data_IF_920619990176
#
_entry.id   IF_920619990176
#
_cell.length_a   1.000
_cell.length_b   1.000
_cell.length_c   1.000
_cell.angle_alpha   90.00
_cell.angle_beta   90.00
_cell.angle_gamma   90.00
#
_symmetry.space_group_name_H-M   'P 1'
#
loop_
_entity.id
_entity.type
_entity.pdbx_description
1 polymer ?
#
# COMPACT_ATOMS: atom_id res chain seq x y z
N UNK A 1 27.28 -19.80 1.18
CA UNK A 1 25.31 -20.30 1.44
C UNK A 1 25.56 -20.39 3.29
N UNK A 2 26.30 -21.46 3.61
CA UNK A 2 26.29 -21.71 4.96
C UNK A 2 26.46 -20.66 5.73
N UNK A 3 26.52 -19.92 5.90
CA UNK A 3 26.87 -18.80 6.99
C UNK A 3 25.42 -18.18 6.44
N UNK A 4 24.92 -17.78 5.12
CA UNK A 4 23.59 -17.31 5.16
C UNK A 4 22.53 -18.12 5.92
N UNK A 5 22.50 -19.29 5.67
CA UNK A 5 21.36 -20.08 6.40
C UNK A 5 21.69 -20.02 7.99
N UNK A 6 22.65 -20.36 8.59
CA UNK A 6 23.30 -19.78 9.80
C UNK A 6 22.42 -18.64 10.57
N UNK A 7 22.80 -17.15 10.06
CA UNK A 7 22.16 -16.15 10.11
C UNK A 7 21.00 -15.80 9.96
N UNK A 8 20.59 -16.46 9.32
CA UNK A 8 18.87 -16.79 8.81
C UNK A 8 18.01 -17.66 9.50
N UNK A 9 18.71 -18.70 10.03
CA UNK A 9 18.21 -19.94 10.96
C UNK A 9 17.25 -19.28 12.24
N UNK A 10 17.59 -18.09 12.99
CA UNK A 10 16.54 -17.70 14.27
C UNK A 10 16.15 -16.85 13.35
N UNK A 11 15.86 -15.95 12.33
CA UNK A 11 15.18 -15.03 12.00
C UNK A 11 13.40 -15.60 11.55
N UNK A 12 12.68 -15.35 12.25
CA UNK A 12 11.36 -15.77 12.09
C UNK A 12 10.06 -14.57 11.96
N UNK A 13 10.68 -13.99 11.71
CA UNK A 13 9.91 -12.55 11.46
C UNK A 13 9.84 -12.37 9.66
N UNK A 14 10.10 -12.41 8.79
CA UNK A 14 10.21 -12.51 7.73
C UNK A 14 8.91 -11.77 6.76
N UNK A 15 8.95 -10.35 6.19
CA UNK A 15 7.91 -9.43 5.89
C UNK A 15 7.85 -9.41 4.35
N UNK A 16 7.36 -10.17 3.45
CA UNK A 16 6.63 -10.23 2.30
C UNK A 16 6.47 -8.88 1.86
N UNK A 17 7.54 -7.96 1.29
CA UNK A 17 7.47 -6.57 0.66
C UNK A 17 7.12 -6.63 -0.69
N UNK A 18 7.31 -7.43 -1.49
CA UNK A 18 7.05 -7.90 -2.64
C UNK A 18 6.67 -9.03 -2.85
N UNK A 19 5.56 -9.70 -3.92
CA UNK A 19 5.13 -11.03 -4.08
C UNK A 19 4.42 -11.74 -3.78
N UNK A 20 3.26 -11.02 -2.88
CA UNK A 20 2.22 -11.56 -2.28
C UNK A 20 1.59 -12.59 -2.92
N UNK A 21 1.43 -12.08 -4.06
CA UNK A 21 -0.06 -12.81 -5.12
C UNK A 21 1.26 -14.28 -5.72
N UNK A 22 1.96 -13.77 -6.37
CA UNK A 22 3.29 -14.88 -6.27
C UNK A 22 3.50 -16.17 -5.15
N UNK A 23 3.92 -15.68 -4.12
CA UNK A 23 3.64 -16.31 -2.99
C UNK A 23 2.49 -17.36 -2.61
N UNK A 24 1.77 -16.65 -2.79
CA UNK A 24 -0.10 -17.17 -2.70
C UNK A 24 -0.23 -18.43 -3.64
N UNK A 25 0.09 -18.18 -4.65
CA UNK A 25 0.08 -19.07 -5.78
C UNK A 25 1.49 -20.44 -5.93
N UNK A 26 2.88 -19.99 -5.20
CA UNK A 26 3.52 -20.90 -4.61
C UNK A 26 3.23 -21.98 -3.59
N UNK A 27 2.00 -21.62 -2.73
CA UNK A 27 1.71 -22.02 -1.46
C UNK A 27 0.45 -22.99 -2.25
N UNK A 28 -0.37 -22.16 -3.07
CA UNK A 28 -1.40 -23.58 -3.73
C UNK A 28 -0.51 -24.52 -4.56
N UNK A 29 0.62 -24.67 -5.70
CA UNK A 29 0.86 -25.65 -6.01
C UNK A 29 2.02 -26.08 -4.74
N UNK A 30 2.70 -25.81 -4.09
CA UNK A 30 2.92 -26.82 -3.03
C UNK A 30 2.11 -27.90 -2.84
N UNK A 31 0.73 -27.03 -2.49
CA UNK A 31 -0.35 -27.81 -1.32
C UNK A 31 -0.64 -29.12 -2.72
N UNK A 32 -1.09 -28.81 -3.95
CA UNK A 32 -1.53 -29.45 -4.81
C UNK A 32 -0.23 -30.64 -4.90
N UNK A 33 0.85 -30.12 -5.30
CA UNK A 33 2.00 -31.17 -5.42
C UNK A 33 1.96 -32.04 -4.77
N UNK A 34 1.84 -31.89 -2.91
CA UNK A 34 1.74 -32.72 -1.78
C UNK A 34 0.43 -33.63 -1.91
N UNK A 35 -0.92 -33.29 -2.25
CA UNK A 35 -1.60 -33.92 -2.88
C UNK A 35 -1.61 -35.49 -3.43
N UNK A 36 -0.59 -34.89 -4.88
CA UNK A 36 -0.16 -35.65 -6.15
C UNK A 36 0.94 -36.53 -5.66
N UNK A 37 1.25 -36.31 -4.64
CA UNK A 37 2.89 -37.35 -3.70
C UNK A 37 2.87 -37.21 -2.54
N UNK A 38 1.73 -37.90 -1.90
CA UNK A 38 2.07 -37.82 -0.58
C UNK A 38 3.45 -38.39 0.02
N UNK A 39 3.92 -39.49 -0.47
CA UNK A 39 5.39 -40.04 0.05
C UNK A 39 6.26 -39.38 -0.49
N UNK A 40 6.66 -38.14 -0.92
CA UNK A 40 7.77 -37.46 -1.58
C UNK A 40 8.76 -36.72 -0.10
N UNK A 41 10.08 -36.82 -0.23
CA UNK A 41 10.57 -36.63 0.66
C UNK A 41 10.62 -34.76 0.91
N UNK A 42 10.33 -34.21 2.26
CA UNK A 42 10.38 -33.02 2.92
C UNK A 42 11.43 -32.02 1.88
N UNK A 43 12.32 -32.55 1.18
CA UNK A 43 13.38 -31.59 0.41
C UNK A 43 12.96 -31.72 -0.62
N UNK A 44 11.59 -31.64 -1.60
CA UNK A 44 11.58 -31.85 -2.74
C UNK A 44 10.86 -30.14 -3.07
N UNK A 45 11.39 -30.05 -4.47
CA UNK A 45 11.41 -28.72 -5.32
C UNK A 45 10.52 -27.57 -4.68
N UNK A 46 9.17 -28.68 -4.98
CA UNK A 46 7.93 -27.34 -4.69
C UNK A 46 7.99 -27.47 -2.60
N UNK A 47 8.28 -28.12 -2.21
CA UNK A 47 8.41 -26.93 -1.09
C UNK A 47 9.24 -25.38 -0.30
N UNK A 48 10.14 -25.06 -1.82
CA UNK A 48 10.98 -23.92 -1.92
C UNK A 48 10.11 -22.92 -2.76
N UNK A 49 10.63 -21.74 -2.46
CA UNK A 49 10.35 -20.74 -3.85
C UNK A 49 11.82 -19.91 -3.76
N UNK A 50 12.18 -19.78 -4.82
CA UNK A 50 13.55 -18.37 -4.59
C UNK A 50 12.94 -17.43 -4.55
N UNK A 51 13.36 -16.57 -3.44
CA UNK A 51 13.76 -14.96 -2.64
C UNK A 51 14.51 -14.29 -2.45
N UNK A 52 14.31 -13.14 -2.83
CA UNK A 52 15.39 -11.77 -2.01
C UNK A 52 15.01 -11.66 -0.41
N UNK A 53 16.38 -11.22 0.02
CA UNK A 53 16.38 -10.96 1.07
C UNK A 53 17.09 -9.86 0.61
N UNK A 54 15.75 -8.20 1.78
CA UNK A 54 16.44 -6.94 1.55
C UNK A 54 16.43 -7.02 3.11
N UNK A 55 17.52 -5.52 3.56
CA UNK A 55 17.18 -5.39 5.25
C UNK A 55 16.26 -4.10 4.83
N UNK A 56 15.92 -4.43 5.85
CA UNK A 56 14.37 -3.15 5.97
C UNK A 56 15.33 -1.87 6.88
N UNK A 57 16.59 -1.71 6.84
CA UNK A 57 17.37 -0.69 7.23
C UNK A 57 18.80 -0.29 6.08
N UNK A 58 18.29 -0.74 4.84
CA UNK A 58 19.12 -0.56 3.58
C UNK A 58 18.21 0.69 3.09
N UNK A 59 19.47 1.38 3.80
CA UNK A 59 19.28 3.35 3.33
C UNK A 59 18.74 3.60 1.60
N UNK A 60 19.24 2.86 0.14
CA UNK A 60 18.39 2.43 -0.62
C UNK A 60 17.16 1.86 -0.44
N UNK A 61 16.57 1.43 -0.09
CA UNK A 61 15.22 0.64 0.18
C UNK A 61 14.62 2.16 0.57
N UNK A 62 13.31 2.88 -0.20
CA UNK A 62 12.12 3.36 -0.09
C UNK A 62 11.08 2.61 -0.29
N UNK A 63 10.05 3.29 0.03
CA UNK A 63 8.52 3.31 -0.43
C UNK A 63 7.84 4.36 -1.20
N UNK A 64 7.51 4.27 -2.23
CA UNK A 64 6.62 5.77 -2.83
C UNK A 64 5.08 5.56 -2.50
N UNK A 65 5.04 6.63 -2.81
CA UNK A 65 3.42 6.92 -2.41
C UNK A 65 2.82 6.25 -3.35
N UNK A 66 1.26 6.37 -3.30
CA UNK A 66 0.42 5.94 -4.59
C UNK A 66 -0.70 6.55 -4.49
N UNK A 67 -0.71 7.55 -5.71
CA UNK A 67 -1.66 8.36 -5.51
C UNK A 67 -3.28 7.81 -6.03
N UNK A 68 -4.25 8.67 -5.63
CA UNK A 68 -5.64 8.25 -6.45
C UNK A 68 -6.07 9.28 -7.30
N UNK A 69 -6.38 8.93 -8.57
CA UNK A 69 -6.94 9.61 -9.59
C UNK A 69 -8.47 9.65 -9.69
N UNK A 70 -9.38 10.16 -9.31
CA UNK A 70 -10.94 10.07 -9.18
C UNK A 70 -11.14 10.38 -10.88
N UNK A 71 -11.91 9.42 -11.34
CA UNK A 71 -12.68 9.71 -12.45
C UNK A 71 -14.26 9.30 -12.91
N UNK A 72 -15.07 10.19 -13.63
CA UNK A 72 -16.73 9.57 -13.75
C UNK A 72 -17.47 9.91 -12.39
N UNK A 73 -16.73 10.49 -11.44
CA UNK A 73 -17.33 10.30 -10.21
C UNK A 73 -18.90 11.45 -10.70
N UNK A 74 -19.47 11.47 -11.48
CA UNK A 74 -21.01 12.09 -11.76
C UNK A 74 -21.96 12.23 -10.48
N UNK A 75 -21.46 11.89 -9.69
CA UNK A 75 -22.22 12.30 -7.97
C UNK A 75 -21.59 13.08 -7.75
N UNK A 76 -20.58 13.35 -7.50
CA UNK A 76 -19.59 14.50 -6.81
C UNK A 76 -18.68 15.16 -6.94
N UNK A 77 -18.95 16.51 -7.60
CA UNK A 77 -17.22 17.34 -7.65
C UNK A 77 -16.52 17.55 -6.71
N UNK A 78 -15.31 18.07 -7.13
CA UNK A 78 -14.18 18.76 -6.15
C UNK A 78 -14.66 19.23 -5.16
N UNK A 79 -15.16 20.54 -5.46
CA UNK A 79 -15.91 21.18 -4.24
C UNK A 79 -16.63 20.74 -3.24
N UNK A 80 -17.76 19.66 -3.82
CA UNK A 80 -18.57 18.91 -3.10
C UNK A 80 -17.84 18.28 -2.33
N UNK A 81 -16.97 17.26 -2.70
CA UNK A 81 -15.96 16.48 -1.83
C UNK A 81 -15.19 16.70 -0.79
N UNK A 82 -14.97 18.66 -0.82
CA UNK A 82 -14.36 19.10 0.36
C UNK A 82 -15.50 19.61 1.30
N UNK A 83 -16.61 19.66 1.15
CA UNK A 83 -17.72 20.16 1.84
C UNK A 83 -17.92 19.23 2.58
N UNK A 84 -18.01 17.95 2.00
CA UNK A 84 -18.44 16.84 2.61
C UNK A 84 -16.93 16.00 3.57
N UNK A 85 -16.27 15.97 3.40
CA UNK A 85 -14.70 15.96 3.66
C UNK A 85 -14.83 16.99 5.33
N UNK A 86 -15.21 17.93 5.40
CA UNK A 86 -14.94 18.61 6.79
C UNK A 86 -15.81 17.77 7.59
N UNK A 87 -16.77 16.84 7.70
CA UNK A 87 -17.00 15.87 9.10
C UNK A 87 -15.99 15.37 9.84
N UNK A 88 -14.87 14.71 8.35
CA UNK A 88 -13.79 14.19 9.32
C UNK A 88 -12.30 14.92 9.25
N UNK A 89 -12.44 15.87 8.18
CA UNK A 89 -11.03 16.53 7.99
C UNK A 89 -11.26 18.00 8.02
N UNK A 90 -9.89 18.71 8.75
CA UNK A 90 -9.38 20.58 8.43
C UNK A 90 -9.16 20.29 7.34
N UNK A 91 -10.53 20.97 6.02
CA UNK A 91 -9.41 21.38 5.01
C UNK A 91 -9.24 22.38 4.57
N UNK A 92 -7.90 22.76 4.75
CA UNK A 92 -7.03 24.16 4.46
C UNK A 92 -6.44 24.32 2.79
N UNK A 93 -7.41 25.31 1.91
CA UNK A 93 -6.87 25.86 1.22
C UNK A 93 -5.37 26.45 0.95
N UNK A 94 -4.82 25.11 -0.12
CA UNK A 94 -2.84 25.74 0.34
C UNK A 94 -2.90 26.78 -1.66
N UNK A 95 -2.23 27.37 -1.84
CA UNK A 95 -1.81 28.51 -2.55
C UNK A 95 -1.53 27.65 -3.88
N UNK A 96 -0.59 26.44 -4.05
CA UNK A 96 0.00 25.61 -5.24
C UNK A 96 0.52 24.55 -4.43
N UNK A 97 1.06 23.45 -5.20
CA UNK A 97 1.72 22.42 -5.16
C UNK A 97 3.10 22.62 -4.59
N UNK A 98 3.30 23.19 -4.69
CA UNK A 98 4.22 23.10 -3.70
C UNK A 98 4.38 23.56 -1.80
N UNK A 99 3.61 24.35 -1.68
CA UNK A 99 2.71 24.35 -0.65
C UNK A 99 2.05 23.02 -0.56
N UNK A 100 1.53 22.60 -1.04
CA UNK A 100 0.71 21.46 -1.02
C UNK A 100 1.61 20.41 -0.57
N UNK A 101 2.79 20.19 -1.17
CA UNK A 101 3.58 19.20 -0.85
C UNK A 101 4.47 19.57 0.38
N UNK A 102 4.63 20.98 0.63
CA UNK A 102 5.24 21.31 1.93
C UNK A 102 4.09 20.85 3.23
N UNK A 103 2.86 21.04 3.13
CA UNK A 103 1.75 20.88 4.07
C UNK A 103 1.60 19.20 4.59
N UNK A 104 1.87 18.27 3.21
CA UNK A 104 1.81 17.06 3.57
C UNK A 104 3.18 16.71 4.33
N UNK A 105 4.12 17.11 3.87
CA UNK A 105 5.68 16.72 4.73
C UNK A 105 5.58 17.08 6.31
N UNK A 106 4.60 17.75 6.67
CA UNK A 106 3.98 17.67 8.04
C UNK A 106 3.36 16.83 8.97
N UNK A 107 3.07 15.71 8.36
CA UNK A 107 2.40 14.53 8.64
C UNK A 107 2.86 13.96 9.22
N UNK A 108 2.27 13.54 10.80
CA UNK A 108 3.01 12.55 11.86
C UNK A 108 2.11 11.84 11.81
N UNK A 109 2.37 10.47 12.55
CA UNK A 109 2.07 8.87 12.59
C UNK A 109 0.24 9.21 13.48
N UNK A 110 0.42 10.76 14.26
CA UNK A 110 -0.92 10.78 15.11
C UNK A 110 -1.74 11.56 14.38
N UNK A 111 -1.27 12.41 12.90
CA UNK A 111 -1.48 13.30 12.70
C UNK A 111 -1.85 13.40 10.87
N UNK A 112 -2.23 12.30 10.04
CA UNK A 112 -1.97 11.97 9.04
C UNK A 112 -2.67 12.83 7.90
N UNK A 113 -2.23 13.20 7.03
CA UNK A 113 -2.56 14.79 5.96
C UNK A 113 -2.68 13.82 4.70
N UNK A 114 -3.71 14.02 3.81
CA UNK A 114 -4.07 13.97 2.64
C UNK A 114 -4.12 15.17 1.89
N UNK A 115 -3.25 14.75 0.79
CA UNK A 115 -3.58 15.86 -0.66
C UNK A 115 -4.63 15.81 -1.11
N UNK A 116 -5.61 17.50 -1.42
CA UNK A 116 -6.63 17.45 -3.09
C UNK A 116 -6.19 18.40 -3.83
N UNK A 117 -6.48 17.86 -5.33
CA UNK A 117 -6.26 18.62 -6.25
C UNK A 117 -7.38 18.68 -7.26
N UNK A 118 -8.35 19.23 -7.73
CA UNK A 118 -9.59 19.94 -8.05
C UNK A 118 -9.38 21.22 -8.70
N UNK A 119 -8.08 21.43 -9.54
CA UNK A 119 -7.72 22.85 -10.31
C UNK A 119 -6.98 23.39 -9.28
N UNK A 120 -7.95 23.43 -7.70
CA UNK A 120 -7.57 24.12 -6.50
C UNK A 120 -6.57 23.24 -5.39
N UNK A 121 -5.79 23.54 -4.99
CA UNK A 121 -5.09 22.79 -3.64
C UNK A 121 -5.46 23.02 -2.48
N UNK A 122 -5.79 21.54 -1.63
CA UNK A 122 -6.28 21.40 -0.88
C UNK A 122 -5.42 20.59 0.65
N UNK A 123 -5.05 20.53 1.90
CA UNK A 123 -4.80 19.92 2.52
C UNK A 123 -6.22 19.39 3.45
N UNK A 124 -6.41 17.90 3.68
CA UNK A 124 -7.07 17.61 4.67
C UNK A 124 -6.45 16.89 5.94
N UNK A 125 -6.33 17.19 6.64
CA UNK A 125 -5.78 17.08 7.94
C UNK A 125 -6.81 15.99 9.31
N UNK A 126 -6.48 15.08 9.59
CA UNK A 126 -7.23 14.23 10.21
C UNK A 126 -8.01 14.79 11.54
N UNK A 127 -9.45 14.84 11.71
CA UNK A 127 -10.03 15.96 12.69
C UNK A 127 -9.73 14.96 14.32
N UNK A 128 -10.09 13.93 13.97
CA UNK A 128 -10.11 12.99 15.17
C UNK A 128 -9.56 11.73 14.95
N UNK A 129 -8.92 11.21 15.58
CA UNK A 129 -7.72 9.75 15.22
C UNK A 129 -8.81 8.80 15.73
N UNK A 130 -9.92 9.32 17.08
CA UNK A 130 -10.91 8.53 17.51
C UNK A 130 -11.82 7.78 16.86
N UNK A 131 -12.25 8.52 15.60
CA UNK A 131 -13.13 8.04 14.43
C UNK A 131 -12.97 6.32 14.24
N UNK A 132 -11.62 6.24 14.07
CA UNK A 132 -10.82 5.14 13.16
C UNK A 132 -10.95 3.56 14.33
N UNK A 133 -11.21 4.05 15.31
CA UNK A 133 -10.98 3.09 16.63
C UNK A 133 -12.30 2.55 16.67
N UNK A 134 -13.90 3.74 16.33
CA UNK A 134 -14.90 3.13 16.55
C UNK A 134 -15.01 2.53 15.06
N UNK A 135 -14.76 2.67 13.95
CA UNK A 135 -14.83 2.34 12.46
C UNK A 135 -14.13 0.68 12.37
N UNK A 136 -12.90 0.72 12.96
CA UNK A 136 -11.81 -0.49 13.00
C UNK A 136 -11.88 -0.90 14.31
N UNK A 137 -12.44 -1.60 15.34
CA UNK A 137 -12.07 -1.68 16.67
C UNK A 137 -11.42 -2.77 16.52
N UNK A 138 -11.00 -4.07 15.43
CA UNK A 138 -10.45 -4.95 15.28
C UNK A 138 -8.67 -4.75 14.84
N UNK A 139 -8.22 -3.69 14.47
CA UNK A 139 -7.66 -3.53 13.84
C UNK A 139 -6.17 -2.71 14.88
N UNK A 140 -5.45 -2.83 14.69
CA UNK A 140 -4.11 -1.88 15.54
C UNK A 140 -4.24 -0.58 15.31
N UNK A 141 -4.01 0.21 16.57
CA UNK A 141 -3.55 1.64 16.38
C UNK A 141 -2.90 2.53 15.35
N UNK A 142 -1.43 1.56 14.87
CA UNK A 142 -0.90 2.19 13.99
C UNK A 142 -1.42 2.01 13.04
N UNK A 143 -1.90 0.48 12.11
CA UNK A 143 -2.74 0.33 11.11
C UNK A 143 -3.57 1.43 10.65
N UNK A 144 -4.68 1.43 11.84
CA UNK A 144 -5.76 2.75 11.68
C UNK A 144 -5.55 3.87 11.16
N UNK A 145 -4.29 4.53 11.78
CA UNK A 145 -3.97 5.76 11.34
C UNK A 145 -2.77 5.93 9.95
N UNK A 146 -2.72 4.95 9.23
CA UNK A 146 -1.77 4.90 7.90
C UNK A 146 -2.81 5.86 6.55
N UNK A 147 -2.12 6.56 6.52
CA UNK A 147 -2.66 7.34 5.40
C UNK A 147 -3.91 6.97 4.37
N UNK A 148 -2.82 5.37 4.08
CA UNK A 148 -4.30 4.99 3.17
C UNK A 148 -5.28 4.45 3.56
N UNK A 149 -5.22 4.08 4.83
CA UNK A 149 -6.22 3.91 6.32
C UNK A 149 -7.38 4.73 6.19
N UNK A 150 -6.81 6.05 5.98
CA UNK A 150 -7.59 6.94 6.69
C UNK A 150 -8.75 7.33 5.30
N UNK A 151 -7.48 7.41 4.13
CA UNK A 151 -8.23 7.82 3.37
C UNK A 151 -9.35 7.12 2.59
N UNK A 152 -8.80 5.76 2.27
CA UNK A 152 -10.11 4.71 2.10
C UNK A 152 -11.43 4.49 3.00
N UNK A 153 -10.88 4.43 4.14
CA UNK A 153 -12.34 4.49 4.93
C UNK A 153 -13.26 5.54 4.80
N UNK A 154 -12.37 7.24 5.23
CA UNK A 154 -12.99 8.42 5.71
C UNK A 154 -13.56 8.62 4.37
N UNK A 155 -12.30 9.26 3.26
CA UNK A 155 -12.34 9.73 2.07
C UNK A 155 -13.63 8.80 0.90
N UNK A 156 -12.64 7.54 0.36
CA UNK A 156 -13.07 6.90 -0.53
C UNK A 156 -14.70 6.81 -0.06
N UNK A 157 -14.54 5.76 0.81
CA UNK A 157 -15.89 4.76 1.46
C UNK A 157 -17.23 6.30 2.08
N UNK A 158 -16.95 7.01 2.76
CA UNK A 158 -18.01 8.12 3.55
C UNK A 158 -18.18 9.52 3.01
N UNK A 159 -17.01 9.94 2.20
CA UNK A 159 -17.14 11.49 1.48
C UNK A 159 -17.31 11.15 0.23
N UNK A 160 -16.90 10.34 -0.64
CA UNK A 160 -17.36 9.79 -1.69
C UNK A 160 -18.98 9.18 -1.88
N UNK A 161 -18.91 8.38 -0.99
CA UNK A 161 -20.03 7.19 -0.66
C UNK A 161 -19.54 5.85 -2.30
N UNK A 162 -17.94 5.07 -2.26
CA UNK A 162 -17.41 4.57 -3.13
C UNK A 162 -17.19 3.53 -2.28
N UNK A 163 -18.22 1.93 -2.12
CA UNK A 163 -17.97 1.15 -1.61
C UNK A 163 -16.71 0.21 -2.36
N UNK A 164 -16.15 -0.45 -1.46
CA UNK A 164 -15.25 -1.35 -1.75
C UNK A 164 -14.59 -2.40 -2.38
N UNK A 165 -15.98 -2.73 -3.14
CA UNK A 165 -16.43 -3.49 -4.10
C UNK A 165 -15.72 -2.75 -5.93
N UNK A 166 -16.64 -1.72 -5.98
CA UNK A 166 -15.96 -0.67 -6.86
C UNK A 166 -14.67 -0.42 -6.17
N UNK A 167 -13.91 -0.08 -5.97
CA UNK A 167 -12.91 0.04 -5.74
C UNK A 167 -11.48 -0.96 -5.91
N UNK A 168 -12.71 -2.13 -5.75
CA UNK A 168 -11.54 -3.90 -6.42
C UNK A 168 -11.38 -4.05 -7.77
N UNK A 169 -12.82 -3.52 -8.09
CA UNK A 169 -12.96 -3.32 -9.81
C UNK A 169 -12.00 -1.89 -10.42
N UNK A 170 -11.65 -1.22 -9.51
CA UNK A 170 -11.18 0.14 -10.38
C UNK A 170 -12.21 0.90 -11.18
N UNK A 171 -13.56 0.81 -10.68
CA UNK A 171 -14.15 1.50 -10.85
C UNK A 171 -13.73 2.95 -10.87
N UNK A 172 -13.98 3.91 -11.63
CA UNK A 172 -14.08 5.61 -11.03
C UNK A 172 -12.02 5.62 -10.27
N UNK A 173 -10.89 4.85 -10.10
CA UNK A 173 -10.08 5.42 -9.65
C UNK A 173 -9.04 4.25 -10.15
N UNK A 174 -7.97 5.48 -10.42
CA UNK A 174 -6.64 4.84 -10.64
C UNK A 174 -5.70 5.16 -9.62
N UNK A 175 -4.90 4.62 -9.87
CA UNK A 175 -3.47 4.42 -9.33
C UNK A 175 -1.98 4.86 -9.40
N UNK A 176 -1.63 6.00 -9.48
CA UNK A 176 -0.60 6.98 -10.04
C UNK A 176 1.33 6.68 -8.71
N UNK A 177 1.69 6.43 -9.85
CA UNK A 177 3.07 6.94 -8.94
C UNK A 177 3.37 8.29 -8.96
N UNK A 178 3.83 8.70 -10.15
CA UNK A 178 3.94 10.33 -9.94
C UNK A 178 2.32 10.85 -10.17
N UNK A 179 2.41 11.88 -8.95
CA UNK A 179 1.01 13.00 -8.88
C UNK A 179 0.75 14.02 -10.12
N UNK A 180 2.15 13.68 -10.84
CA UNK A 180 2.40 15.23 -12.04
C UNK A 180 1.02 14.62 -13.20
N UNK A 181 1.28 13.67 -13.33
CA UNK A 181 0.50 12.54 -14.18
C UNK A 181 -0.90 13.35 -13.83
N UNK A 182 -1.44 13.00 -12.62
CA UNK A 182 -2.89 13.30 -12.19
C UNK A 182 -2.97 14.47 -11.94
N UNK A 183 -1.82 16.02 -11.38
CA UNK A 183 -2.46 16.65 -12.20
C UNK A 183 -2.69 17.64 -13.23
N UNK A 184 -1.91 16.85 -14.21
CA UNK A 184 -2.61 16.81 -15.67
C UNK A 184 -3.76 16.56 -15.99
N UNK A 185 -4.05 15.26 -15.60
CA UNK A 185 -5.50 14.93 -16.19
C UNK A 185 -6.38 15.67 -15.38
N UNK A 186 -6.49 16.35 -14.57
CA UNK A 186 -7.50 17.23 -13.84
C UNK A 186 -7.60 18.40 -14.51
N UNK A 187 -6.27 19.23 -14.68
CA UNK A 187 -6.22 20.55 -15.64
C UNK A 187 -6.67 20.26 -17.06
N UNK A 188 -6.81 19.29 -17.53
CA UNK A 188 -7.16 18.66 -19.09
C UNK A 188 -8.64 18.49 -19.04
N UNK A 189 -9.13 18.42 -17.72
CA UNK A 189 -10.71 17.68 -17.48
C UNK A 189 -11.05 16.50 -17.52
N UNK A 190 -9.82 15.57 -17.79
CA UNK A 190 -10.37 13.89 -17.69
C UNK A 190 -10.57 13.55 -16.67
N UNK A 191 -10.23 13.85 -15.30
CA UNK A 191 -10.52 13.59 -13.77
C UNK A 191 -11.23 14.33 -13.03
N UNK A 192 -11.66 14.02 -12.17
CA UNK A 192 -12.58 14.94 -11.37
C UNK A 192 -11.40 15.93 -10.54
N UNK A 193 -10.67 14.95 -9.92
CA UNK A 193 -9.47 15.69 -8.22
C UNK A 193 -8.62 14.15 -8.64
N UNK A 194 -7.62 14.67 -8.28
CA UNK A 194 -6.93 13.70 -7.31
C UNK A 194 -6.29 13.92 -5.70
N UNK A 195 -6.07 13.03 -5.38
CA UNK A 195 -5.70 12.60 -3.82
C UNK A 195 -4.39 12.04 -3.48
N UNK A 196 -3.48 12.94 -2.76
CA UNK A 196 -2.36 13.16 -2.92
C UNK A 196 -2.33 12.38 -1.71
N UNK A 197 -0.68 11.76 -1.68
CA UNK A 197 -0.55 11.05 -0.37
C UNK A 197 0.71 10.99 0.01
N UNK A 198 1.29 10.81 1.33
CA UNK A 198 2.56 10.37 1.76
C UNK A 198 2.99 8.98 1.37
N UNK A 199 4.27 8.81 1.58
CA UNK A 199 4.91 7.81 1.28
C UNK A 199 4.69 6.54 2.81
N UNK A 200 3.93 5.61 2.55
CA UNK A 200 4.37 4.98 3.91
C UNK A 200 5.74 4.69 4.72
N UNK A 201 5.80 4.79 6.11
CA UNK A 201 6.92 5.35 6.76
C UNK A 201 7.22 3.57 7.02
N UNK A 202 8.83 3.62 7.44
CA UNK A 202 9.13 2.33 7.68
C UNK A 202 9.12 1.58 9.23
N UNK A 203 8.56 3.13 10.29
CA UNK A 203 7.94 2.87 11.48
C UNK A 203 6.93 2.31 11.45
N UNK A 204 6.04 2.94 10.13
CA UNK A 204 4.49 2.22 10.20
C UNK A 204 4.29 1.00 9.90
N UNK A 205 5.18 0.35 8.71
CA UNK A 205 5.35 -0.72 9.06
C UNK A 205 5.64 -1.81 9.74
N UNK A 206 6.67 -1.48 9.86
CA UNK A 206 7.29 -2.62 11.49
C UNK A 206 6.80 -2.52 12.81
N UNK A 207 5.74 -1.58 12.91
CA UNK A 207 4.84 -1.62 14.00
C UNK A 207 3.37 -2.33 13.73
N UNK A 208 3.06 -2.19 12.49
CA UNK A 208 2.01 -3.10 11.92
C UNK A 208 2.51 -4.89 11.99
N UNK A 209 3.45 -4.54 11.30
CA UNK A 209 4.22 -6.19 11.29
C UNK A 209 4.22 -6.65 12.30
N UNK A 210 4.75 -6.05 13.50
CA UNK A 210 5.32 -6.25 14.97
C UNK A 210 4.16 -7.06 15.62
N UNK A 211 2.64 -6.48 15.19
CA UNK A 211 1.65 -7.25 15.92
C UNK A 211 1.09 -8.33 14.56
N UNK A 212 1.35 -8.73 13.99
CA UNK A 212 0.98 -9.75 12.48
C UNK A 212 -0.15 -8.93 11.76
N UNK A 213 -0.16 -7.61 11.70
CA UNK A 213 -1.55 -7.15 10.89
C UNK A 213 -0.62 -6.96 9.68
N UNK A 214 -1.45 -7.48 8.52
CA UNK A 214 -1.48 -7.62 7.14
C UNK A 214 -1.74 -5.97 6.76
N UNK A 215 -0.68 -5.20 6.40
CA UNK A 215 -0.51 -3.88 5.58
C UNK A 215 -1.71 -4.02 4.29
N UNK A 216 -2.79 -2.72 4.78
CA UNK A 216 -3.65 -2.34 3.34
C UNK A 216 -3.47 -2.70 1.88
N UNK A 217 -4.15 -2.73 1.12
CA UNK A 217 -4.33 -3.00 -0.63
C UNK A 217 -3.41 -1.38 -0.78
N UNK A 218 -2.21 -1.71 -1.42
CA UNK A 218 -1.64 -0.30 -2.42
C UNK A 218 -1.19 0.66 -1.26
N UNK A 219 -0.69 -0.03 -0.09
CA UNK A 219 -0.24 0.89 0.86
C UNK A 219 1.82 0.75 0.63
N UNK A 220 2.06 -0.17 -0.03
CA UNK A 220 3.94 -0.38 0.17
C UNK A 220 4.00 -0.14 -1.20
N UNK A 221 4.54 0.69 -2.29
CA UNK A 221 5.56 1.16 -3.18
C UNK A 221 6.96 0.63 -3.18
N UNK A 222 7.48 -0.93 -2.49
CA UNK A 222 9.23 -0.50 -2.23
C UNK A 222 9.78 -0.29 -3.56
N UNK A 223 10.90 0.43 -3.28
CA UNK A 223 11.78 0.86 -4.55
C UNK A 223 13.43 0.78 -4.05
N UNK A 224 14.19 0.10 -5.04
CA UNK A 224 14.37 -0.28 -6.25
C UNK A 224 13.36 -1.27 -6.13
N UNK A 225 12.64 -1.81 -7.36
CA UNK A 225 12.42 -3.22 -7.55
C UNK A 225 13.34 -3.99 -7.53
N UNK A 226 13.77 -5.51 -7.77
CA UNK A 226 14.79 -6.17 -7.82
C UNK A 226 14.79 -6.08 -8.80
N UNK A 227 15.72 -6.09 -9.62
CA UNK A 227 16.14 -6.27 -11.05
C UNK A 227 15.82 -7.52 -10.96
N UNK A 228 14.84 -7.67 -12.62
CA UNK A 228 14.67 -9.27 -12.86
C UNK A 228 15.80 -9.68 -13.57
N UNK A 229 16.64 -10.99 -13.55
CA UNK A 229 17.72 -10.98 -13.81
C UNK A 229 17.18 -12.91 -13.80
N UNK A 230 17.84 -13.58 -14.79
CA UNK A 230 17.44 -15.09 -15.31
C UNK A 230 18.41 -15.53 -13.96
N UNK A 231 17.52 -15.98 -12.75
CA UNK A 231 18.03 -17.37 -11.85
C UNK A 231 17.29 -18.64 -12.00
N UNK A 232 17.92 -19.55 -12.09
CA UNK A 232 17.24 -20.69 -12.61
C UNK A 232 17.94 -21.59 -11.10
N UNK A 233 17.08 -21.99 -10.63
CA UNK A 233 17.01 -23.08 -9.66
C UNK A 233 17.71 -24.36 -9.91
N UNK A 234 19.04 -24.89 -9.95
CA UNK A 234 19.67 -26.06 -10.26
C UNK A 234 18.83 -27.30 -9.98
N UNK A 235 18.50 -28.22 -11.04
CA UNK A 235 18.18 -29.25 -11.70
C UNK A 235 18.82 -30.27 -11.59
N UNK A 236 19.57 -30.69 -9.92
CA UNK A 236 20.37 -31.93 -9.95
C UNK A 236 19.92 -33.21 -10.17
N UNK A 237 20.55 -34.30 -10.70
CA UNK A 237 20.07 -35.22 -10.91
C UNK A 237 19.03 -36.40 -9.76
N UNK A 238 19.60 -35.72 -8.64
CA UNK A 238 18.71 -36.00 -7.41
C UNK A 238 17.66 -35.52 -7.07
N UNK A 239 17.44 -34.34 -7.39
CA UNK A 239 16.37 -33.14 -7.19
C UNK A 239 15.24 -33.48 -7.84
N UNK A 240 13.99 -34.50 -7.23
CA UNK A 240 12.70 -34.64 -7.83
C UNK A 240 11.57 -33.31 -7.90
N UNK A 241 11.17 -32.98 -9.30
CA UNK A 241 10.76 -31.79 -9.26
C UNK A 241 9.05 -32.48 -8.94
#
# INVERSE_FOLDING_TARGET
>A
MAAVVEEMAPRRNLIIADGHHRYETALNYRDEMRALHPDAPPNVGYNYRMVTLVSMEDPGLVILPTHRLIYGYGRMDGPEALIRAKEYFEVKRVADRAALGAALAEATPDHPRLGFYDGGCAVLVLRDPGVLAQLLPDRAPDWRLLDVTVLHELFIERVLGIDKAAVERKENIEYLRDPQMGYDAVDEGEADFLLVMNPTRMEQVRACTAVGEKMPQKSTDFYPKVISGLVMRPIGVEEWL
#
